data_IF_926203328387
#
_entry.id   IF_926203328387
#
_cell.length_a   1.000
_cell.length_b   1.000
_cell.length_c   1.000
_cell.angle_alpha   90.00
_cell.angle_beta   90.00
_cell.angle_gamma   90.00
#
_symmetry.space_group_name_H-M   'P 1'
#
loop_
_entity.id
_entity.type
_entity.pdbx_description
1 polymer ?
#
# COMPACT_ATOMS: atom_id res chain seq x y z
N UNK A 1 -20.16 -10.29 12.04
CA UNK A 1 -19.77 -10.18 11.52
C UNK A 1 -18.56 -11.40 12.30
N UNK A 2 -17.71 -12.70 12.08
CA UNK A 2 -17.16 -13.49 13.09
C UNK A 2 -15.96 -12.35 13.71
N UNK A 3 -15.69 -13.30 14.79
CA UNK A 3 -14.58 -12.09 15.27
C UNK A 3 -13.55 -12.79 14.95
N UNK A 4 -11.87 -11.78 14.79
CA UNK A 4 -11.03 -11.94 13.89
C UNK A 4 -9.85 -11.89 15.18
N UNK A 5 -9.12 -12.50 15.83
CA UNK A 5 -8.64 -12.95 17.01
C UNK A 5 -7.57 -11.60 16.99
N UNK A 6 -6.26 -11.36 16.10
CA UNK A 6 -5.24 -10.83 15.87
C UNK A 6 -5.57 -9.36 14.84
N UNK A 7 -6.73 -8.74 15.06
CA UNK A 7 -7.01 -7.44 14.55
C UNK A 7 -6.76 -7.10 13.10
N UNK A 8 -6.35 -6.17 12.83
CA UNK A 8 -5.79 -5.73 11.84
C UNK A 8 -5.01 -5.77 11.00
N UNK A 9 -4.65 -5.52 9.44
CA UNK A 9 -3.70 -5.82 9.09
C UNK A 9 -2.31 -4.54 9.17
N UNK A 10 -3.23 -3.47 9.51
CA UNK A 10 -2.57 -1.86 10.33
C UNK A 10 -2.24 -2.78 11.74
N UNK A 11 -2.86 -3.22 12.33
CA UNK A 11 -2.05 -3.42 13.80
C UNK A 11 -0.58 -4.20 14.02
N UNK A 12 -0.65 -4.77 12.69
CA UNK A 12 0.18 -6.09 12.92
C UNK A 12 1.79 -5.32 11.77
N UNK A 13 1.47 -4.40 11.13
CA UNK A 13 2.09 -3.78 10.35
C UNK A 13 2.82 -3.04 11.63
N UNK A 14 2.16 -2.01 12.05
CA UNK A 14 2.73 -1.69 13.44
C UNK A 14 3.36 -2.73 14.61
N UNK A 15 2.43 -3.84 14.49
CA UNK A 15 3.64 -4.29 15.61
C UNK A 15 4.85 -4.79 15.10
N UNK A 16 4.68 -5.39 13.56
CA UNK A 16 6.41 -5.33 13.29
C UNK A 16 7.10 -4.40 12.89
N UNK A 17 7.09 -2.87 13.09
CA UNK A 17 8.06 -2.26 12.80
C UNK A 17 8.45 -1.45 14.46
N UNK A 18 7.33 -1.79 15.27
CA UNK A 18 7.81 -1.66 16.79
C UNK A 18 8.66 -2.95 16.83
N UNK A 19 8.69 -3.98 16.64
CA UNK A 19 9.93 -5.21 16.52
C UNK A 19 11.35 -4.51 16.47
N UNK A 20 10.77 -3.68 14.83
CA UNK A 20 12.13 -3.54 13.97
C UNK A 20 12.79 -2.28 15.09
N UNK A 21 12.32 -1.49 15.44
CA UNK A 21 12.70 -0.05 15.83
C UNK A 21 13.46 -0.52 17.31
N UNK A 22 12.65 -1.28 18.18
CA UNK A 22 13.33 -1.40 19.82
C UNK A 22 14.18 -2.59 19.44
N UNK A 23 14.27 -3.43 18.89
CA UNK A 23 15.65 -4.32 18.80
C UNK A 23 17.07 -3.95 18.39
N UNK A 24 16.97 -2.54 17.81
CA UNK A 24 18.02 -2.00 17.05
C UNK A 24 19.02 -3.26 16.32
N UNK A 25 17.69 -3.74 15.59
CA UNK A 25 18.46 -5.08 14.71
C UNK A 25 17.98 -4.53 13.18
N UNK A 26 19.24 -4.53 12.07
CA UNK A 26 18.88 -3.69 10.91
C UNK A 26 17.36 -4.90 10.13
N UNK A 27 17.45 -6.07 10.75
CA UNK A 27 16.45 -6.75 10.52
C UNK A 27 15.51 -7.88 10.76
N UNK A 28 14.40 -7.32 10.59
CA UNK A 28 13.13 -8.34 11.15
C UNK A 28 13.64 -9.83 10.90
N UNK A 29 12.88 -10.66 11.98
CA UNK A 29 13.13 -12.30 12.10
C UNK A 29 12.25 -12.74 10.50
N UNK A 30 12.79 -13.19 9.99
CA UNK A 30 12.21 -14.24 8.85
C UNK A 30 10.81 -14.50 8.34
N UNK A 31 10.58 -14.91 9.97
CA UNK A 31 9.20 -15.34 10.33
C UNK A 31 8.18 -14.37 9.63
N UNK A 32 8.89 -12.68 10.02
CA UNK A 32 7.59 -11.37 9.41
C UNK A 32 7.13 -11.37 8.20
N UNK A 33 8.36 -11.61 7.57
CA UNK A 33 7.97 -11.37 5.69
C UNK A 33 7.33 -12.78 5.30
N UNK A 34 7.20 -13.68 5.78
CA UNK A 34 6.71 -15.18 5.77
C UNK A 34 5.22 -14.88 5.51
N UNK A 35 4.85 -14.55 7.45
CA UNK A 35 3.60 -14.03 7.74
C UNK A 35 2.93 -13.12 7.16
N UNK A 36 3.67 -11.47 6.34
CA UNK A 36 3.11 -11.28 5.79
C UNK A 36 2.44 -11.09 4.24
N UNK A 37 3.72 -12.11 3.66
CA UNK A 37 2.81 -12.65 2.84
C UNK A 37 1.69 -13.98 2.67
N UNK A 38 1.79 -14.36 3.39
CA UNK A 38 0.79 -15.21 3.70
C UNK A 38 -0.33 -14.30 4.10
N UNK A 39 -0.88 -13.37 4.89
CA UNK A 39 -1.97 -12.07 5.16
C UNK A 39 -2.07 -12.01 3.38
N UNK A 40 -0.94 -11.35 2.77
CA UNK A 40 -1.39 -10.84 1.47
C UNK A 40 -2.41 -11.42 0.72
N UNK A 41 -1.48 -12.88 0.26
CA UNK A 41 -2.27 -13.81 -0.55
C UNK A 41 -3.41 -13.83 -0.13
N UNK A 42 -3.71 -14.09 1.35
CA UNK A 42 -5.30 -14.17 1.64
C UNK A 42 -6.42 -13.18 1.72
N UNK A 43 -5.52 -11.78 1.21
CA UNK A 43 -6.30 -10.36 1.10
C UNK A 43 -6.59 -10.49 -0.46
N UNK A 44 -5.85 -10.80 -0.97
CA UNK A 44 -5.95 -11.08 -2.44
C UNK A 44 -6.87 -11.85 -3.08
N UNK A 45 -7.17 -12.85 -2.59
CA UNK A 45 -8.05 -13.88 -3.02
C UNK A 45 -9.33 -13.52 -2.48
N UNK A 46 -9.47 -12.65 -1.51
CA UNK A 46 -10.77 -12.23 -0.92
C UNK A 46 -11.11 -11.16 -1.94
N UNK A 47 -10.40 -10.26 -2.43
CA UNK A 47 -10.55 -9.18 -3.40
C UNK A 47 -11.20 -9.94 -4.68
N UNK A 48 -10.41 -10.72 -5.04
CA UNK A 48 -10.72 -11.07 -6.52
C UNK A 48 -11.46 -11.92 -6.56
N UNK A 49 -12.03 -12.76 -5.14
CA UNK A 49 -13.63 -13.21 -5.19
C UNK A 49 -14.05 -12.64 -5.07
N UNK A 50 -13.92 -11.03 -4.72
CA UNK A 50 -15.61 -10.10 -5.21
C UNK A 50 -16.07 -9.54 -6.09
N UNK A 51 -14.99 -9.42 -6.86
CA UNK A 51 -14.77 -9.06 -8.28
C UNK A 51 -14.87 -10.16 -9.58
N UNK A 52 -15.22 -11.53 -8.82
CA UNK A 52 -15.87 -12.13 -9.47
C UNK A 52 -17.23 -12.60 -9.25
N UNK A 53 -17.36 -11.96 -8.49
CA UNK A 53 -19.21 -11.88 -8.12
C UNK A 53 -19.30 -10.54 -8.35
N UNK A 54 -18.70 -9.53 -9.01
CA UNK A 54 -18.72 -8.51 -9.62
C UNK A 54 -19.10 -7.40 -8.65
N UNK A 55 -18.26 -7.61 -7.41
CA UNK A 55 -18.46 -6.44 -6.62
C UNK A 55 -17.29 -5.68 -5.86
N UNK A 56 -17.34 -4.55 -6.56
CA UNK A 56 -15.87 -3.68 -6.31
C UNK A 56 -15.91 -3.27 -4.60
N UNK A 57 -14.89 -3.35 -3.96
CA UNK A 57 -14.86 -2.79 -2.41
C UNK A 57 -14.63 -1.57 -2.48
N UNK A 58 -14.05 -0.93 -3.42
CA UNK A 58 -13.80 0.88 -3.27
C UNK A 58 -13.50 1.31 -1.38
N UNK A 59 -13.03 0.46 -0.48
CA UNK A 59 -12.02 1.01 0.59
C UNK A 59 -11.21 0.15 0.72
N UNK A 60 -10.38 -0.38 0.08
CA UNK A 60 -9.42 -1.09 0.29
C UNK A 60 -8.06 -0.58 1.04
N UNK A 61 -7.99 -0.78 2.10
CA UNK A 61 -6.86 -0.31 3.17
C UNK A 61 -6.59 -1.44 4.29
N UNK A 62 -5.33 -0.94 4.80
CA UNK A 62 -4.53 -2.58 6.11
C UNK A 62 -5.78 -2.43 7.31
N UNK A 63 -6.41 -1.19 7.23
CA UNK A 63 -7.32 -1.13 8.28
C UNK A 63 -8.35 -2.12 7.96
N UNK A 64 -9.27 -2.43 7.30
CA UNK A 64 -10.28 -3.07 6.60
C UNK A 64 -10.24 -4.48 6.25
N UNK A 65 -8.97 -4.83 6.49
CA UNK A 65 -8.32 -6.56 6.50
C UNK A 65 -7.93 -6.48 8.08
N UNK A 66 -8.96 -7.84 7.91
CA UNK A 66 -9.20 -8.39 9.56
C UNK A 66 -8.11 -9.69 9.39
N UNK A 67 -7.71 -10.20 10.54
CA UNK A 67 -6.35 -11.15 10.55
C UNK A 67 -7.00 -12.19 11.87
N UNK A 68 -7.11 -13.48 11.47
CA UNK A 68 -7.09 -14.53 12.64
C UNK A 68 -5.72 -15.68 12.73
N UNK A 69 -5.88 -16.29 13.38
CA UNK A 69 -4.87 -17.25 13.20
C UNK A 69 -5.46 -18.83 13.37
N UNK A 70 -5.56 -19.56 12.88
CA UNK A 70 -6.16 -21.16 12.29
C UNK A 70 -5.69 -22.03 12.34
N UNK A 71 -5.27 -22.86 12.69
CA UNK A 71 -4.16 -24.46 12.23
C UNK A 71 -3.19 -24.20 12.18
N UNK A 72 -2.14 -23.29 12.30
CA UNK A 72 -1.35 -22.82 12.31
C UNK A 72 -0.89 -21.75 10.60
N UNK A 73 -1.99 -21.86 10.73
CA UNK A 73 -2.22 -20.57 8.99
C UNK A 73 -2.74 -18.82 9.44
N UNK A 74 -2.31 -18.27 9.18
CA UNK A 74 -3.02 -16.77 8.88
C UNK A 74 -4.16 -16.79 8.18
N UNK A 75 -5.01 -16.32 8.55
CA UNK A 75 -6.19 -16.31 8.00
C UNK A 75 -6.83 -14.45 7.89
N UNK A 76 -7.07 -14.27 6.19
CA UNK A 76 -7.35 -12.91 5.96
C UNK A 76 -8.96 -12.43 5.62
N UNK A 77 -9.39 -11.47 6.10
CA UNK A 77 -11.12 -11.80 6.12
C UNK A 77 -10.72 -10.19 5.42
N UNK A 78 -11.64 -9.73 4.22
CA UNK A 78 -11.67 -8.37 3.76
C UNK A 78 -13.59 -7.94 4.45
N UNK A 79 -12.77 -6.89 5.03
CA UNK A 79 -14.29 -6.40 5.82
C UNK A 79 -14.41 -4.60 5.05
N UNK A 80 -15.74 -4.36 5.94
CA UNK A 80 -15.94 -3.19 5.85
C UNK A 80 -16.74 -2.51 4.37
N UNK A 81 -17.82 -3.11 4.01
CA UNK A 81 -18.53 -3.34 2.62
C UNK A 81 -19.52 -1.79 2.58
N UNK A 82 -19.39 -0.97 3.07
CA UNK A 82 -20.03 -0.01 3.38
C UNK A 82 -20.25 1.09 1.72
N UNK A 83 -18.78 1.28 1.25
CA UNK A 83 -18.83 1.50 -0.05
C UNK A 83 -18.83 0.92 -0.97
N UNK A 84 -19.17 -0.59 -0.86
CA UNK A 84 -18.54 -1.59 -2.09
C UNK A 84 -20.48 -1.47 -3.24
N UNK A 85 -19.93 -1.60 -4.25
CA UNK A 85 -20.95 -1.34 -5.20
C UNK A 85 -20.95 -2.71 -5.88
N UNK A 86 -22.02 -3.39 -6.31
CA UNK A 86 -22.06 -4.71 -7.12
C UNK A 86 -22.50 -3.76 -8.85
N UNK A 87 -21.39 -4.60 -9.80
CA UNK A 87 -21.59 -4.11 -11.23
C UNK A 87 -22.87 -4.88 -12.22
N UNK A 88 -23.42 -4.20 -12.47
CA UNK A 88 -24.16 -4.97 -12.97
C UNK A 88 -23.82 -5.38 -14.36
N UNK A 89 -24.60 -6.94 -14.75
CA UNK A 89 -24.42 -7.99 -15.81
C UNK A 89 -24.18 -7.54 -16.80
N UNK A 90 -25.25 -6.55 -17.54
CA UNK A 90 -25.20 -5.64 -18.73
C UNK A 90 -25.37 -4.16 -18.37
N UNK A 91 -24.77 -3.30 -18.82
CA UNK A 91 -24.78 -1.84 -19.24
C UNK A 91 -25.94 -2.40 -20.38
N UNK A 92 -27.11 -1.97 -20.45
CA UNK A 92 -27.69 -1.49 -21.92
C UNK A 92 -26.73 -0.20 -22.37
N UNK A 93 -27.11 -0.04 -23.85
CA UNK A 93 -26.28 1.45 -24.65
C UNK A 93 -26.44 2.87 -23.56
N UNK A 94 -27.43 2.73 -22.59
CA UNK A 94 -27.83 4.39 -22.33
C UNK A 94 -27.81 4.38 -21.03
N UNK A 95 -27.15 3.43 -20.21
CA UNK A 95 -26.98 3.32 -18.78
C UNK A 95 -25.78 2.71 -17.84
N UNK A 96 -25.58 3.69 -16.66
CA UNK A 96 -24.71 4.72 -16.74
C UNK A 96 -23.28 4.66 -16.13
N UNK A 97 -22.63 5.89 -16.24
CA UNK A 97 -21.64 5.97 -15.52
C UNK A 97 -21.73 5.46 -14.19
N UNK A 98 -20.55 4.90 -13.58
CA UNK A 98 -20.75 5.06 -12.16
C UNK A 98 -21.06 6.28 -11.66
N UNK A 99 -22.17 6.17 -10.80
CA UNK A 99 -22.54 7.59 -10.91
C UNK A 99 -23.15 7.96 -9.45
N UNK A 100 -22.35 6.83 -8.25
CA UNK A 100 -21.95 7.21 -6.78
C UNK A 100 -21.07 7.80 -6.49
N UNK A 101 -20.87 9.16 -6.52
CA UNK A 101 -19.91 9.10 -5.95
C UNK A 101 -19.13 8.75 -4.62
N UNK A 102 -18.20 8.39 -4.10
CA UNK A 102 -17.75 7.77 -2.47
C UNK A 102 -17.85 9.68 -1.62
N UNK A 103 -18.17 9.57 -0.46
CA UNK A 103 -18.51 10.76 -0.20
C UNK A 103 -17.17 10.98 0.20
N UNK A 104 -16.69 12.30 0.86
CA UNK A 104 -15.44 12.86 1.03
C UNK A 104 -15.23 12.65 2.42
N UNK A 105 -15.01 11.10 2.63
CA UNK A 105 -14.57 11.19 3.80
C UNK A 105 -13.22 11.16 4.12
N UNK A 106 -12.58 11.87 5.25
CA UNK A 106 -11.19 12.66 5.59
C UNK A 106 -10.15 11.36 5.54
N UNK A 107 -10.21 10.01 5.95
CA UNK A 107 -9.36 9.11 6.43
C UNK A 107 -9.19 8.02 5.35
N UNK A 108 -9.56 7.80 4.62
CA UNK A 108 -8.91 6.61 3.09
C UNK A 108 -8.32 6.93 2.07
N UNK A 109 -8.16 8.46 1.74
CA UNK A 109 -7.62 9.17 0.29
C UNK A 109 -6.11 8.51 -0.06
N UNK A 110 -5.15 7.89 1.58
CA UNK A 110 -3.82 7.70 1.02
C UNK A 110 -3.92 6.09 0.42
N UNK A 111 -4.90 5.32 0.16
CA UNK A 111 -4.79 4.21 -0.82
C UNK A 111 -5.36 4.27 -2.05
N UNK A 112 -6.54 5.19 -1.80
CA UNK A 112 -7.57 5.46 -3.39
C UNK A 112 -6.33 5.43 -4.55
N UNK A 113 -7.06 5.08 -5.38
CA UNK A 113 -6.67 5.42 -7.44
C UNK A 113 -6.79 6.63 -7.30
N UNK A 114 -5.68 7.24 -8.30
CA UNK A 114 -6.29 8.77 -8.53
C UNK A 114 -7.52 8.79 -9.47
N UNK A 115 -7.76 8.31 -10.08
CA UNK A 115 -9.44 7.95 -11.13
C UNK A 115 -10.43 8.31 -9.75
N UNK A 116 -10.03 7.24 -8.74
CA UNK A 116 -11.29 7.78 -7.53
C UNK A 116 -10.84 9.16 -7.17
N UNK A 117 -9.68 9.40 -6.62
CA UNK A 117 -9.63 10.81 -5.49
C UNK A 117 -9.95 11.99 -6.87
N UNK A 118 -9.85 11.38 -8.25
CA UNK A 118 -10.18 13.15 -9.02
C UNK A 118 -11.76 13.00 -9.51
N UNK A 119 -12.41 11.55 -8.93
CA UNK A 119 -14.17 11.45 -9.05
C UNK A 119 -14.14 11.27 -10.89
N UNK A 120 -13.44 10.79 -11.63
CA UNK A 120 -13.74 10.80 -13.24
C UNK A 120 -14.62 9.35 -13.09
N UNK A 121 -15.09 9.53 -14.02
CA UNK A 121 -17.06 8.60 -14.32
C UNK A 121 -16.06 7.10 -14.31
N UNK A 122 -15.03 6.46 -14.33
CA UNK A 122 -14.28 5.56 -14.34
C UNK A 122 -14.06 4.95 -12.98
N UNK A 123 -14.46 4.87 -11.83
CA UNK A 123 -13.98 3.63 -10.92
C UNK A 123 -14.57 2.11 -10.84
N UNK A 124 -13.83 1.06 -10.66
CA UNK A 124 -14.21 -0.04 -10.78
C UNK A 124 -13.20 -1.61 -10.33
N UNK A 125 -12.96 -2.24 -10.81
CA UNK A 125 -12.23 -3.38 -10.12
C UNK A 125 -10.44 -2.67 -10.29
N UNK A 126 -10.54 -2.25 -10.94
CA UNK A 126 -8.93 -1.56 -11.42
C UNK A 126 -8.71 -0.57 -10.18
N UNK A 127 -9.35 -0.04 -9.67
CA UNK A 127 -9.58 1.17 -8.45
C UNK A 127 -8.80 0.49 -7.05
N UNK A 128 -9.54 -1.08 -6.58
CA UNK A 128 -9.29 -1.63 -5.85
C UNK A 128 -7.91 -2.52 -5.96
N UNK A 129 -7.17 -2.82 -7.41
CA UNK A 129 -6.28 -3.38 -7.55
C UNK A 129 -5.21 -2.15 -7.30
N UNK A 130 -5.17 -1.00 -7.62
CA UNK A 130 -4.42 -0.01 -6.95
C UNK A 130 -4.03 0.24 -5.47
N UNK A 131 -5.50 -0.08 -4.88
CA UNK A 131 -5.52 0.34 -3.68
C UNK A 131 -4.86 -0.78 -2.64
N UNK A 132 -4.56 -1.89 -3.55
CA UNK A 132 -4.12 -2.72 -2.77
C UNK A 132 -2.69 -3.17 -3.08
N UNK A 133 -2.35 -2.51 -4.13
CA UNK A 133 -0.65 -2.37 -4.47
C UNK A 133 -0.15 -1.63 -2.79
N UNK A 134 -1.25 -0.39 -3.05
CA UNK A 134 -0.42 0.31 -1.53
C UNK A 134 -0.20 -0.52 -0.15
N UNK A 135 -1.51 -1.01 -0.03
CA UNK A 135 -1.39 -2.23 0.88
C UNK A 135 0.02 -3.38 0.76
N UNK A 136 -0.04 -3.38 -0.13
CA UNK A 136 1.23 -4.20 -0.35
C UNK A 136 2.82 -3.35 -0.20
N UNK A 137 2.68 -2.25 -0.42
CA UNK A 137 4.19 -0.98 -0.30
C UNK A 137 4.15 -1.29 0.98
N UNK A 138 2.54 -0.69 2.11
CA UNK A 138 2.65 -0.62 3.48
C UNK A 138 3.53 -2.14 4.27
N UNK A 139 2.84 -3.06 3.59
CA UNK A 139 3.41 -4.18 4.45
C UNK A 139 5.01 -4.49 4.23
N UNK A 140 5.44 -4.46 2.63
CA UNK A 140 6.69 -4.21 2.22
C UNK A 140 7.83 -3.24 2.76
N UNK A 141 7.40 -2.19 3.36
CA UNK A 141 8.29 -0.61 3.77
C UNK A 141 8.05 -0.66 4.91
N UNK A 142 6.50 -1.40 5.98
CA UNK A 142 6.18 -1.12 7.19
C UNK A 142 5.96 0.47 7.02
N UNK A 143 6.06 1.27 6.39
CA UNK A 143 5.78 2.45 6.52
C UNK A 143 4.16 3.19 6.18
N UNK A 144 3.72 4.05 6.95
CA UNK A 144 2.28 4.44 6.48
C UNK A 144 2.05 5.25 5.58
N UNK A 145 1.34 5.38 3.87
CA UNK A 145 1.46 5.67 3.01
C UNK A 145 1.84 7.12 2.73
N UNK A 146 2.58 8.00 2.44
CA UNK A 146 2.62 8.95 2.25
C UNK A 146 3.26 10.30 3.22
N UNK A 147 3.95 9.41 4.24
CA UNK A 147 4.10 10.47 5.53
C UNK A 147 5.75 11.23 5.04
N UNK A 148 6.06 10.86 4.48
CA UNK A 148 7.34 11.49 4.08
C UNK A 148 6.85 12.73 3.45
N UNK A 149 6.08 12.59 2.29
CA UNK A 149 5.48 13.46 1.14
C UNK A 149 4.74 14.43 1.58
N UNK A 150 3.79 14.01 2.68
CA UNK A 150 2.61 15.26 3.81
C UNK A 150 3.38 15.60 5.40
N UNK A 151 4.66 15.02 5.53
CA UNK A 151 5.58 15.60 6.54
C UNK A 151 5.25 17.06 7.06
N UNK A 152 5.47 17.78 5.61
CA UNK A 152 5.40 19.40 5.48
C UNK A 152 4.39 19.72 5.10
N UNK A 153 2.96 19.31 5.18
CA UNK A 153 1.58 19.70 4.45
C UNK A 153 0.45 19.82 6.39
N UNK A 154 -0.17 20.82 5.90
CA UNK A 154 -1.27 20.88 7.14
C UNK A 154 -2.14 19.32 6.81
N UNK A 155 -2.68 18.68 7.93
CA UNK A 155 -3.73 17.79 8.04
C UNK A 155 -4.65 18.12 7.15
N UNK A 156 -5.35 19.16 7.01
CA UNK A 156 -6.64 19.74 6.23
C UNK A 156 -6.02 19.53 4.49
N UNK A 157 -5.36 19.52 4.22
CA UNK A 157 -5.03 19.61 3.19
C UNK A 157 -3.84 18.28 2.63
N UNK A 158 -4.04 17.41 3.38
CA UNK A 158 -3.75 16.06 2.71
C UNK A 158 -3.90 15.58 1.44
N UNK A 159 -5.15 15.55 1.44
CA UNK A 159 -5.90 15.14 0.14
C UNK A 159 -5.49 15.80 -1.09
N UNK A 160 -5.50 17.04 -1.09
CA UNK A 160 -5.00 17.89 -2.22
C UNK A 160 -3.79 17.68 -2.69
N UNK A 161 -2.36 17.38 -1.60
CA UNK A 161 -1.16 16.92 -1.80
C UNK A 161 -1.00 15.63 -2.57
N UNK A 162 -2.39 14.43 -1.97
CA UNK A 162 -2.08 13.88 -2.79
C UNK A 162 -2.50 13.32 -3.84
N UNK A 163 -3.14 13.96 -4.30
CA UNK A 163 -4.01 14.54 -5.46
C UNK A 163 -2.65 15.43 -6.57
N UNK A 164 -1.82 16.06 -6.11
CA UNK A 164 -1.23 17.14 -6.66
C UNK A 164 -0.17 16.16 -6.97
N UNK A 165 0.56 15.00 -6.37
CA UNK A 165 1.25 14.38 -6.53
C UNK A 165 0.82 13.02 -7.43
N UNK A 166 -0.45 13.03 -7.74
CA UNK A 166 -0.79 11.89 -8.37
C UNK A 166 -0.90 12.64 -10.04
N UNK A 167 -1.60 13.62 -10.03
CA UNK A 167 -1.20 14.53 -11.12
C UNK A 167 0.13 15.21 -11.78
N UNK A 168 1.28 14.86 -10.75
CA UNK A 168 2.43 15.36 -10.82
C UNK A 168 3.49 13.79 -11.37
N UNK A 169 2.47 13.25 -11.69
CA UNK A 169 3.07 11.47 -11.65
C UNK A 169 3.95 11.08 -10.76
N UNK A 170 4.18 11.60 -9.62
CA UNK A 170 4.98 10.83 -8.33
C UNK A 170 4.18 10.02 -7.48
N UNK A 171 4.86 8.77 -7.25
CA UNK A 171 4.46 7.92 -6.89
C UNK A 171 4.92 7.35 -5.08
N UNK A 172 4.43 6.10 -4.76
CA UNK A 172 4.97 5.71 -3.82
C UNK A 172 6.44 5.22 -3.94
N UNK A 173 7.65 5.07 -3.64
CA UNK A 173 8.54 4.50 -3.65
C UNK A 173 9.29 3.32 -2.92
N UNK A 174 9.76 2.16 -3.48
CA UNK A 174 10.35 1.29 -2.98
C UNK A 174 11.90 1.85 -2.73
N UNK A 175 12.43 1.29 -0.99
CA UNK A 175 13.64 1.71 -0.83
C UNK A 175 14.94 1.10 -1.80
N UNK A 176 15.11 2.23 -1.58
CA UNK A 176 16.87 1.64 -3.24
C UNK A 176 16.35 2.43 -4.33
N UNK A 177 15.09 2.48 -4.78
CA UNK A 177 14.84 2.61 -6.38
C UNK A 177 15.03 4.34 -6.48
N UNK A 178 15.76 4.43 -7.51
CA UNK A 178 16.30 5.76 -7.64
C UNK A 178 14.80 7.08 -8.57
N UNK A 179 14.29 7.73 -8.04
CA UNK A 179 13.53 8.97 -9.07
C UNK A 179 14.41 9.51 -9.68
N UNK A 180 13.54 10.07 -10.78
CA UNK A 180 13.73 10.83 -11.51
C UNK A 180 13.79 12.28 -10.65
N UNK A 181 14.66 13.58 -10.68
CA UNK A 181 14.75 14.42 -10.01
C UNK A 181 13.30 15.81 -10.36
N UNK A 182 12.81 15.82 -8.35
CA UNK A 182 11.65 16.65 -8.26
C UNK A 182 11.68 17.93 -8.73
N UNK A 183 10.82 18.03 -9.59
CA UNK A 183 10.84 19.20 -10.24
C UNK A 183 9.43 19.73 -10.00
N UNK A 184 9.88 20.81 -8.32
CA UNK A 184 9.25 21.40 -7.99
C UNK A 184 9.62 22.98 -7.45
N UNK A 185 9.65 23.91 -7.53
CA UNK A 185 9.71 25.12 -7.09
C UNK A 185 9.36 25.86 -6.11
N UNK A 186 9.64 26.48 -4.69
CA UNK A 186 8.22 27.14 -3.97
C UNK A 186 7.27 27.44 -4.24
N UNK A 187 6.03 27.56 -4.45
CA UNK A 187 4.90 27.75 -4.94
C UNK A 187 4.65 29.00 -3.95
N UNK A 188 4.67 30.69 -4.05
CA UNK A 188 4.41 31.58 -3.65
C UNK A 188 2.71 31.80 -3.53
N UNK A 189 2.16 31.64 -2.44
CA UNK A 189 0.82 32.25 -3.15
C UNK A 189 0.55 33.54 -3.45
N UNK A 190 -0.23 33.96 -4.13
CA UNK A 190 -1.38 35.61 -4.38
C UNK A 190 -1.44 36.23 -3.27
N UNK A 191 -0.67 37.05 -2.98
CA UNK A 191 -1.22 38.54 -2.61
C UNK A 191 -2.99 38.60 -1.68
N UNK A 192 -2.28 38.67 -0.63
CA UNK A 192 -3.22 40.34 0.19
C UNK A 192 -2.44 40.72 1.35
N UNK A 193 -2.91 42.01 1.33
CA UNK A 193 -1.91 43.03 1.88
C UNK A 193 -1.11 43.31 3.93
N UNK A 194 -0.11 43.71 4.22
CA UNK A 194 0.11 44.72 5.23
C UNK A 194 0.15 43.38 6.98
N UNK A 195 1.52 42.80 6.84
CA UNK A 195 2.05 43.49 8.04
C UNK A 195 3.60 43.13 7.99
N UNK A 196 4.52 43.66 9.20
CA UNK A 196 5.56 44.11 8.52
C UNK A 196 6.90 43.10 9.14
N UNK A 197 7.72 43.34 7.78
CA UNK A 197 9.12 42.74 8.21
C UNK A 197 9.65 42.26 9.75
N UNK A 198 9.47 41.11 10.01
CA UNK A 198 10.85 40.58 10.49
C UNK A 198 11.13 39.20 9.96
N UNK A 199 11.88 39.35 8.83
CA UNK A 199 12.96 37.75 8.00
C UNK A 199 13.60 36.88 9.40
N UNK A 200 13.26 36.43 9.77
CA UNK A 200 14.01 35.54 10.95
C UNK A 200 13.94 34.37 9.15
N UNK A 201 15.59 34.68 9.21
CA UNK A 201 16.32 33.57 7.80
C UNK A 201 16.26 32.23 8.46
N UNK A 202 14.97 31.44 8.64
CA UNK A 202 15.73 30.24 9.36
C UNK A 202 16.44 29.24 8.05
N UNK A 203 17.88 29.24 8.24
CA UNK A 203 18.23 28.13 7.66
C UNK A 203 17.83 26.81 7.63
N UNK A 204 17.77 26.19 6.62
CA UNK A 204 17.15 24.96 6.23
C UNK A 204 18.37 24.22 7.60
N UNK A 205 17.61 22.94 8.42
CA UNK A 205 18.49 22.20 8.80
C UNK A 205 18.62 20.86 7.90
N UNK A 206 19.85 21.03 7.15
CA UNK A 206 20.41 19.94 6.74
C UNK A 206 20.52 18.84 7.19
N UNK A 207 19.32 17.83 7.56
CA UNK A 207 18.50 16.60 8.25
C UNK A 207 18.77 15.49 6.90
N UNK A 208 19.97 15.26 6.69
CA UNK A 208 20.06 13.87 6.42
C UNK A 208 20.38 12.97 7.46
N UNK A 209 19.63 12.91 8.06
CA UNK A 209 20.70 12.10 9.14
C UNK A 209 19.73 10.80 8.57
N UNK A 210 20.89 10.43 8.25
CA UNK A 210 21.21 8.37 7.78
C UNK A 210 19.86 7.16 8.69
N UNK A 211 20.03 7.64 10.43
CA UNK A 211 19.49 6.87 10.98
C UNK A 211 18.14 6.29 11.01
N UNK A 212 17.24 7.92 10.19
CA UNK A 212 15.79 7.60 10.06
C UNK A 212 15.20 6.69 8.97
N UNK A 213 16.17 6.22 8.10
CA UNK A 213 15.36 5.54 6.98
C UNK A 213 15.01 4.05 7.68
N UNK A 214 13.75 3.84 8.11
CA UNK A 214 12.82 2.10 8.18
C UNK A 214 13.50 1.51 7.21
N UNK A 215 14.44 0.78 6.97
CA UNK A 215 14.91 -0.34 6.20
C UNK A 215 13.43 -1.33 6.61
N UNK A 216 12.67 -1.76 5.43
CA UNK A 216 11.66 -2.16 5.68
C UNK A 216 11.73 -3.74 5.57
N UNK A 217 10.43 -4.38 5.84
CA UNK A 217 11.14 -5.73 5.55
C UNK A 217 12.07 -6.25 4.68
N UNK A 218 12.84 -7.06 4.96
CA UNK A 218 14.39 -7.71 4.07
C UNK A 218 13.71 -9.00 3.33
N UNK A 219 13.59 -8.76 2.37
CA UNK A 219 13.01 -9.91 1.20
C UNK A 219 14.37 -10.48 0.76
N UNK A 220 14.69 -11.60 -0.02
CA UNK A 220 15.53 -11.42 -0.87
C UNK A 220 15.38 -11.36 -1.87
N UNK A 221 16.46 -10.26 -2.52
CA UNK A 221 16.36 -9.85 -3.91
C UNK A 221 15.59 -10.03 -4.84
N UNK A 222 15.62 -11.33 -5.34
CA UNK A 222 14.63 -11.90 -6.15
C UNK A 222 13.12 -11.31 -5.58
N UNK A 223 12.50 -11.93 -4.44
CA UNK A 223 11.30 -11.60 -4.20
C UNK A 223 10.76 -9.96 -3.84
N UNK A 224 11.92 -9.64 -3.43
CA UNK A 224 11.69 -7.90 -3.31
C UNK A 224 11.52 -7.33 -4.99
N UNK A 225 12.24 -7.68 -5.75
CA UNK A 225 11.78 -7.17 -7.50
C UNK A 225 10.72 -7.79 -7.91
N UNK A 226 10.67 -8.48 -7.51
CA UNK A 226 9.23 -9.44 -7.94
C UNK A 226 7.41 -8.45 -7.68
N UNK A 227 7.62 -7.99 -6.16
CA UNK A 227 6.67 -7.36 -5.26
C UNK A 227 6.81 -5.87 -5.96
N UNK A 228 7.90 -5.43 -6.14
CA UNK A 228 7.74 -4.16 -6.63
C UNK A 228 7.41 -3.92 -8.02
N UNK A 229 8.21 -4.66 -9.22
CA UNK A 229 7.10 -5.14 -10.40
C UNK A 229 5.78 -5.14 -10.17
N UNK A 230 5.10 -6.14 -9.78
CA UNK A 230 3.58 -6.22 -9.15
C UNK A 230 3.35 -5.00 -8.96
N UNK A 231 3.88 -4.26 -8.00
CA UNK A 231 2.99 -2.60 -7.54
C UNK A 231 3.16 -1.76 -8.67
N UNK A 232 3.92 -1.73 -9.34
CA UNK A 232 4.36 -1.02 -10.56
C UNK A 232 3.14 -1.48 -11.70
N UNK A 233 3.04 -2.77 -11.68
CA UNK A 233 1.72 -2.94 -12.80
C UNK A 233 0.64 -2.42 -12.57
N UNK A 234 -0.23 -2.49 -11.09
CA UNK A 234 -0.89 -1.94 -10.10
C UNK A 234 -1.29 -0.43 -10.11
N UNK A 235 -0.06 0.61 -10.40
CA UNK A 235 -0.07 1.72 -10.20
C UNK A 235 0.29 2.29 -12.16
N UNK A 236 -0.09 1.56 -12.83
CA UNK A 236 -0.36 1.93 -14.21
C UNK A 236 -1.66 3.37 -14.28
N UNK A 237 -1.27 4.41 -15.11
CA UNK A 237 -2.22 5.42 -14.67
C UNK A 237 -3.70 5.15 -15.70
N UNK A 238 -3.21 4.16 -16.77
CA UNK A 238 -4.37 3.68 -17.52
C UNK A 238 -5.01 2.80 -16.68
N UNK A 239 -5.92 2.81 -15.96
CA UNK A 239 -7.00 1.50 -15.33
C UNK A 239 -6.72 -0.06 -15.97
N UNK A 240 -6.84 0.44 -17.27
CA UNK A 240 -7.00 -1.19 -18.40
C UNK A 240 -5.91 -1.61 -18.18
N UNK A 241 -4.61 -1.18 -18.00
CA UNK A 241 -3.37 -1.68 -18.16
C UNK A 241 -3.07 -2.17 -16.89
N UNK A 242 -3.92 -2.00 -15.66
CA UNK A 242 -3.86 -2.95 -14.40
C UNK A 242 -4.01 -4.38 -14.48
N UNK A 243 -3.33 -5.67 -13.95
CA UNK A 243 -4.04 -6.90 -13.91
C UNK A 243 -5.04 -6.89 -12.59
N UNK A 244 -5.99 -8.12 -13.20
CA UNK A 244 -6.90 -8.41 -12.38
C UNK A 244 -6.48 -8.76 -10.82
N UNK A 245 -7.37 -8.38 -9.93
CA UNK A 245 -7.16 -8.95 -8.55
C UNK A 245 -6.75 -10.63 -8.68
N UNK A 246 -7.26 -11.10 -9.48
CA UNK A 246 -6.81 -13.05 -9.87
C UNK A 246 -5.73 -13.04 -10.01
N UNK A 247 -5.23 -12.30 -11.20
CA UNK A 247 -3.89 -12.75 -11.40
C UNK A 247 -2.64 -12.00 -10.16
N UNK A 248 -3.26 -10.87 -9.70
CA UNK A 248 -2.59 -10.51 -8.60
C UNK A 248 -2.46 -11.47 -7.23
N UNK A 249 -3.60 -12.37 -6.67
CA UNK A 249 -3.82 -12.95 -5.96
C UNK A 249 -2.80 -14.53 -6.89
N UNK A 250 -2.47 -14.97 -7.63
CA UNK A 250 -2.43 -15.83 -8.24
C UNK A 250 -0.58 -15.65 -8.33
N UNK A 251 -0.08 -14.19 -8.62
CA UNK A 251 1.14 -14.17 -8.63
C UNK A 251 1.80 -14.17 -7.10
N UNK A 252 1.14 -13.15 -6.30
CA UNK A 252 1.43 -13.34 -4.75
C UNK A 252 1.67 -14.54 -3.95
N UNK A 253 0.31 -15.85 -4.72
CA UNK A 253 0.59 -17.13 -4.23
C UNK A 253 2.34 -17.41 -4.81
N UNK A 254 2.48 -17.57 -5.66
CA UNK A 254 3.49 -18.18 -6.40
C UNK A 254 4.99 -17.99 -5.50
N UNK A 255 4.85 -16.42 -4.96
CA UNK A 255 6.09 -15.18 -4.35
C UNK A 255 5.67 -16.19 -2.85
N UNK A 256 4.89 -16.53 -2.78
CA UNK A 256 4.99 -17.09 -1.34
C UNK A 256 5.35 -18.27 -1.27
N UNK A 257 5.16 -19.32 -2.03
CA UNK A 257 5.49 -20.54 -2.30
C UNK A 257 6.91 -20.78 -2.49
N UNK A 258 7.59 -19.60 -3.46
CA UNK A 258 8.79 -19.59 -3.76
C UNK A 258 9.78 -19.09 -2.39
N UNK A 259 9.36 -18.26 -1.57
CA UNK A 259 9.92 -17.57 -0.68
C UNK A 259 9.92 -18.59 0.46
N UNK A 260 8.66 -19.53 0.65
CA UNK A 260 8.89 -20.67 1.56
C UNK A 260 10.40 -22.05 1.36
N UNK A 261 10.45 -22.15 -0.23
CA UNK A 261 11.09 -22.90 -0.83
C UNK A 261 12.74 -22.39 -0.31
N UNK A 262 12.88 -21.20 -0.85
CA UNK A 262 14.22 -20.49 -0.23
C UNK A 262 14.26 -20.69 0.92
N UNK A 263 13.52 -20.08 1.92
CA UNK A 263 13.73 -20.59 3.48
C UNK A 263 13.95 -21.73 4.00
N UNK A 264 13.76 -23.00 3.29
CA UNK A 264 13.51 -24.29 3.98
C UNK A 264 15.08 -24.69 3.35
N UNK A 265 15.49 -24.34 2.06
CA UNK A 265 16.85 -24.89 1.69
C UNK A 265 17.88 -24.27 2.06
N UNK A 266 18.03 -22.39 2.95
CA UNK A 266 18.95 -22.36 3.95
C UNK A 266 18.70 -22.76 5.33
N UNK A 267 17.68 -23.54 5.61
CA UNK A 267 18.05 -24.01 7.08
C UNK A 267 18.66 -25.40 6.60
N UNK A 268 18.55 -26.26 5.43
CA UNK A 268 18.96 -27.34 4.94
C UNK A 268 20.54 -26.89 5.20
N UNK A 269 20.69 -26.37 4.21
CA UNK A 269 22.39 -25.90 4.29
C UNK A 269 23.23 -25.77 5.69
N UNK A 270 22.49 -24.80 6.30
CA UNK A 270 22.80 -24.13 7.79
C UNK A 270 22.74 -26.03 8.61
N UNK A 271 22.20 -26.55 8.27
CA UNK A 271 22.64 -27.98 9.06
C UNK A 271 23.42 -28.92 9.13
N UNK A 272 23.97 -28.62 7.54
CA UNK A 272 24.86 -29.62 7.12
C UNK A 272 26.26 -28.58 7.41
N UNK A 273 26.20 -28.06 7.61
CA UNK A 273 27.48 -26.99 8.27
C UNK A 273 27.66 -27.02 9.47
N UNK A 274 26.77 -27.19 10.30
CA UNK A 274 27.02 -27.69 11.65
C UNK A 274 27.10 -29.12 12.02
N UNK A 275 27.21 -30.10 10.81
CA UNK A 275 27.22 -31.18 11.28
C UNK A 275 28.90 -31.47 10.89
N UNK A 276 29.52 -30.73 10.53
CA UNK A 276 31.04 -30.87 10.10
C UNK A 276 31.71 -30.36 11.51
#
# INVERSE_FOLDING_TARGET
MEYCSKGTLFNMIKAARTVHTDRQTDFLPPHWARRLLEVLVGAARGLAYMHEHRIVHRDVKSNNLLLDFKNGQWITKVCDFNYSLEIARDPGPEEAPLSEPIPYDYWSQRWQSPETLLQKDVYGFPSDVFSFAVVIWEVVTLQRPWDKELELIWPDREFLAIINMYKDKRRLVFPGAVQPPSSLPPTASPSSPNLPSQVVTLQRPSNTDPQNEIKGLVFPKEVQAQLEDLCQRCWREDPQERPSMRQVADELMKLHEDFQRLQLQLQVQVQAQQVH
#
